data_IF_279257331771
#
_entry.id   IF_279257331771
#
_cell.length_a   1.000
_cell.length_b   1.000
_cell.length_c   1.000
_cell.angle_alpha   90.00
_cell.angle_beta   90.00
_cell.angle_gamma   90.00
#
_symmetry.space_group_name_H-M   'P 1'
#
loop_
_entity.id
_entity.type
_entity.pdbx_description
1 polymer ?
#
# COMPACT_ATOMS: atom_id res chain seq x y z
N UNK A 1 -28.85 -7.54 -3.80
CA UNK A 1 -27.66 -7.83 -4.19
C UNK A 1 -27.24 -7.13 -3.54
N UNK A 2 -25.86 -7.61 -2.66
CA UNK A 2 -25.24 -7.06 -1.81
C UNK A 2 -23.84 -5.90 -2.49
N UNK A 3 -23.50 -5.11 -2.13
CA UNK A 3 -21.98 -4.40 -2.07
C UNK A 3 -21.67 -4.15 -1.23
N UNK A 4 -19.74 -4.76 -1.29
CA UNK A 4 -18.55 -4.94 -0.44
C UNK A 4 -17.96 -3.74 -0.81
N UNK A 5 -17.26 -2.73 -0.14
CA UNK A 5 -16.35 -1.36 -0.40
C UNK A 5 -15.32 -1.81 0.79
N UNK A 6 -14.18 -1.34 -0.03
CA UNK A 6 -12.84 -2.18 1.03
C UNK A 6 -11.98 -0.54 0.44
N UNK A 7 -11.43 -0.27 2.11
CA UNK A 7 -10.52 0.98 1.67
C UNK A 7 -9.15 0.79 2.89
N UNK A 8 -8.41 1.10 2.39
CA UNK A 8 -7.56 1.06 3.40
C UNK A 8 -6.50 2.90 3.96
N UNK A 9 -5.74 2.50 4.98
CA UNK A 9 -5.31 3.99 5.31
C UNK A 9 -3.88 4.03 5.83
N UNK A 10 -2.93 4.84 5.66
CA UNK A 10 -2.68 5.96 5.65
C UNK A 10 -2.44 6.08 4.32
N UNK A 11 -3.03 6.75 2.97
CA UNK A 11 -2.38 6.24 1.34
C UNK A 11 -1.60 7.79 1.01
N UNK A 12 -2.18 9.05 1.38
CA UNK A 12 -1.54 10.39 1.24
C UNK A 12 -0.41 10.06 1.55
N UNK A 13 -0.41 10.32 2.98
CA UNK A 13 0.77 10.30 3.89
C UNK A 13 1.95 9.63 3.71
N UNK A 14 1.70 8.23 3.15
CA UNK A 14 2.41 7.03 2.91
C UNK A 14 3.30 7.48 1.97
N UNK A 15 2.80 7.76 1.06
CA UNK A 15 3.22 8.73 -0.82
C UNK A 15 4.20 9.57 -0.13
N UNK A 16 3.79 10.68 0.02
CA UNK A 16 4.45 12.08 0.59
C UNK A 16 5.58 12.01 1.35
N UNK A 17 5.61 10.95 1.94
CA UNK A 17 6.82 10.66 2.98
C UNK A 17 8.11 10.08 1.87
N UNK A 18 8.27 10.89 0.80
CA UNK A 18 9.35 10.61 -0.33
C UNK A 18 10.36 11.76 -1.01
N UNK A 19 11.42 11.85 -0.87
CA UNK A 19 12.47 12.73 -1.54
C UNK A 19 13.10 12.21 -3.25
N UNK A 20 12.92 11.11 -3.10
CA UNK A 20 13.34 10.44 -4.68
C UNK A 20 11.86 9.95 -5.42
N UNK A 21 11.78 10.05 -6.98
CA UNK A 21 10.91 9.58 -7.49
C UNK A 21 10.59 7.95 -7.52
N UNK A 22 11.70 7.94 -6.94
CA UNK A 22 11.67 5.64 -6.48
C UNK A 22 11.24 5.77 -5.09
N UNK A 23 11.23 6.97 -4.10
CA UNK A 23 10.48 6.66 -3.00
C UNK A 23 8.81 6.59 -3.45
N UNK A 24 8.27 7.44 -4.01
CA UNK A 24 6.86 7.59 -4.96
C UNK A 24 6.24 6.77 -5.62
N UNK A 25 7.67 5.66 -6.50
CA UNK A 25 7.14 4.63 -6.98
C UNK A 25 6.96 3.70 -6.44
N UNK A 26 8.29 3.24 -5.43
CA UNK A 26 7.93 2.17 -4.65
C UNK A 26 6.32 2.22 -3.29
N UNK A 27 6.14 3.57 -3.22
CA UNK A 27 5.30 3.87 -2.32
C UNK A 27 3.78 3.64 -3.65
N UNK A 28 3.51 3.81 -4.30
CA UNK A 28 2.40 3.92 -5.03
C UNK A 28 2.46 2.23 -5.70
N UNK A 29 3.71 1.51 -5.79
CA UNK A 29 3.48 0.25 -6.30
C UNK A 29 2.98 -0.89 -5.16
N UNK A 30 3.37 -0.76 -4.37
CA UNK A 30 3.23 -0.74 -2.71
C UNK A 30 1.35 -1.07 -2.33
N UNK A 31 0.77 0.28 -2.67
CA UNK A 31 -0.46 0.49 -2.76
C UNK A 31 -1.23 -0.50 -4.05
N UNK A 32 -0.80 -0.10 -4.86
CA UNK A 32 -1.32 -1.09 -6.43
C UNK A 32 -1.16 -2.63 -5.67
N UNK A 33 -0.36 -3.60 -5.34
CA UNK A 33 0.43 -4.77 -5.02
C UNK A 33 -0.88 -5.29 -3.49
N UNK A 34 -0.74 -4.20 -3.16
CA UNK A 34 -2.06 -4.78 -1.56
C UNK A 34 -3.56 -4.67 -2.03
N UNK A 35 -3.95 -3.71 -3.18
CA UNK A 35 -5.20 -3.37 -3.71
C UNK A 35 -5.36 -4.69 -4.15
N UNK A 36 -4.83 -5.19 -4.91
CA UNK A 36 -4.53 -6.50 -6.09
C UNK A 36 -4.95 -7.36 -5.37
N UNK A 37 -4.00 -7.74 -3.98
CA UNK A 37 -3.93 -9.07 -3.27
C UNK A 37 -5.39 -9.20 -2.81
N UNK A 38 -6.74 -8.00 -2.60
CA UNK A 38 -7.74 -8.22 -2.73
C UNK A 38 -8.46 -8.55 -3.43
N UNK A 39 -8.37 -7.73 -4.82
CA UNK A 39 -9.21 -8.06 -5.84
C UNK A 39 -8.67 -9.62 -6.45
N UNK A 40 -7.77 -10.26 -6.16
CA UNK A 40 -7.29 -11.43 -6.41
C UNK A 40 -8.34 -12.36 -5.72
N UNK A 41 -8.49 -12.14 -4.42
CA UNK A 41 -9.25 -13.14 -3.35
C UNK A 41 -10.69 -12.87 -3.94
N UNK A 42 -11.40 -11.47 -3.78
CA UNK A 42 -12.61 -11.66 -3.85
C UNK A 42 -13.17 -12.34 -5.80
N UNK A 43 -11.94 -12.42 -6.72
CA UNK A 43 -12.36 -13.21 -8.06
C UNK A 43 -12.33 -14.73 -7.79
N UNK A 44 -11.98 -15.12 -7.01
CA UNK A 44 -12.34 -16.51 -6.59
C UNK A 44 -13.66 -16.65 -5.67
N UNK A 45 -14.40 -16.05 -5.06
CA UNK A 45 -15.74 -16.11 -5.00
C UNK A 45 -16.79 -16.25 -5.54
N UNK A 46 -17.51 -17.22 -6.48
CA UNK A 46 -18.21 -17.20 -7.48
C UNK A 46 -19.40 -16.31 -7.31
N UNK A 47 -19.91 -15.42 -6.46
CA UNK A 47 -21.36 -14.66 -6.14
C UNK A 47 -20.53 -13.63 -6.34
N UNK A 48 -19.11 -12.60 -6.16
CA UNK A 48 -18.46 -11.92 -5.88
C UNK A 48 -17.64 -11.76 -7.98
N UNK A 49 -18.49 -10.10 -8.04
CA UNK A 49 -18.10 -9.82 -9.45
C UNK A 49 -17.34 -7.95 -8.95
N UNK A 50 -15.84 -8.29 -8.90
CA UNK A 50 -15.33 -6.80 -8.75
C UNK A 50 -15.94 -5.76 -10.33
N UNK A 51 -16.09 -4.91 -9.19
CA UNK A 51 -16.66 -3.47 -10.15
C UNK A 51 -15.20 -2.16 -10.46
N UNK A 52 -15.00 -2.19 -9.30
CA UNK A 52 -13.45 -0.91 -9.74
C UNK A 52 -12.65 -1.82 -8.54
N UNK A 53 -11.51 -1.86 -9.47
CA UNK A 53 -11.18 -0.98 -10.30
C UNK A 53 -11.94 -1.43 -11.59
N UNK A 54 -12.27 -3.01 -11.93
CA UNK A 54 -12.38 -3.38 -13.44
C UNK A 54 -13.30 -2.90 -14.49
N UNK A 55 -13.97 -1.62 -14.36
CA UNK A 55 -14.78 -0.94 -15.17
C UNK A 55 -14.70 0.05 -15.91
N UNK A 56 -13.41 0.89 -15.75
CA UNK A 56 -13.55 2.35 -16.05
C UNK A 56 -11.75 1.98 -16.82
N UNK A 57 -11.70 2.61 -17.83
CA UNK A 57 -10.81 3.02 -18.23
C UNK A 57 -9.39 3.53 -17.84
N UNK A 58 -8.85 3.00 -16.69
CA UNK A 58 -7.88 3.30 -15.65
C UNK A 58 -6.60 3.68 -16.03
N UNK A 59 -6.62 4.67 -16.80
CA UNK A 59 -5.46 5.12 -17.06
C UNK A 59 -4.27 5.84 -16.21
N UNK A 60 -5.01 5.83 -14.71
CA UNK A 60 -4.41 6.71 -13.78
C UNK A 60 -4.24 6.41 -12.23
N UNK A 61 -3.49 4.98 -11.97
CA UNK A 61 -3.59 4.36 -10.85
C UNK A 61 -4.77 3.68 -9.98
N UNK A 62 -4.92 2.60 -9.79
CA UNK A 62 -5.33 1.99 -9.09
C UNK A 62 -6.33 2.20 -7.78
N UNK A 63 -7.31 2.79 -7.84
CA UNK A 63 -8.16 3.71 -6.99
C UNK A 63 -7.96 2.46 -5.18
N UNK A 64 -7.38 3.26 -3.73
CA UNK A 64 -7.26 2.57 -2.66
C UNK A 64 -8.69 2.32 -2.36
N UNK A 65 -9.95 2.04 -3.09
CA UNK A 65 -11.45 2.20 -3.21
C UNK A 65 -11.49 0.98 -4.04
N UNK A 66 -11.81 -0.18 -3.28
CA UNK A 66 -12.37 -1.33 -4.11
C UNK A 66 -13.68 -2.01 -3.93
N UNK A 67 -14.74 -1.94 -4.89
CA UNK A 67 -15.75 -1.87 -5.20
C UNK A 67 -16.35 -3.39 -5.62
N UNK A 68 -17.19 -4.30 -5.14
CA UNK A 68 -17.38 -5.43 -5.23
C UNK A 68 -18.78 -5.92 -5.01
N UNK A 69 -19.18 -6.51 -6.27
CA UNK A 69 -20.74 -6.62 -5.94
C UNK A 69 -20.71 -7.80 -5.73
N UNK A 70 -21.42 -8.46 -4.18
CA UNK A 70 -21.54 -9.94 -3.94
C UNK A 70 -21.11 -9.41 -2.25
N UNK A 71 -20.82 -10.89 -1.85
CA UNK A 71 -20.90 -10.70 -0.61
C UNK A 71 -19.14 -11.42 -0.18
N UNK A 72 -18.09 -10.21 -0.15
CA UNK A 72 -16.85 -10.59 -0.23
C UNK A 72 -16.59 -10.79 1.13
N UNK A 73 -16.34 -11.68 2.59
CA UNK A 73 -15.99 -11.36 3.56
C UNK A 73 -15.22 -10.46 4.26
N UNK A 74 -15.52 -9.95 5.55
CA UNK A 74 -14.40 -8.86 6.09
C UNK A 74 -13.09 -9.62 6.43
N UNK A 75 -13.10 -10.72 7.26
CA UNK A 75 -12.11 -11.71 7.46
C UNK A 75 -11.03 -12.21 6.55
N UNK A 76 -11.75 -12.32 5.40
CA UNK A 76 -11.05 -12.95 4.31
C UNK A 76 -10.30 -11.59 3.48
N UNK A 77 -10.90 -10.53 3.32
CA UNK A 77 -10.16 -8.97 2.44
C UNK A 77 -8.97 -8.20 3.40
N UNK A 78 -9.24 -8.72 5.38
CA UNK A 78 -8.60 -7.91 5.80
C UNK A 78 -7.10 -9.30 5.68
N UNK A 79 -7.20 -10.35 5.88
CA UNK A 79 -6.29 -11.55 6.37
C UNK A 79 -5.12 -11.72 4.59
N UNK A 80 -6.20 -11.28 3.33
CA UNK A 80 -5.08 -11.12 2.34
C UNK A 80 -4.20 -10.13 2.30
N UNK A 81 -4.92 -8.95 2.40
CA UNK A 81 -4.45 -7.35 3.01
C UNK A 81 -3.04 -7.47 3.73
N UNK A 82 -3.21 -7.97 4.93
CA UNK A 82 -2.07 -8.12 5.68
C UNK A 82 -0.85 -9.38 5.36
N UNK A 83 -1.25 -10.31 5.10
CA UNK A 83 -0.42 -11.28 4.65
C UNK A 83 0.32 -10.38 3.87
N UNK A 84 -0.38 -9.79 2.33
CA UNK A 84 0.31 -9.04 1.32
C UNK A 84 1.50 -8.20 1.87
N UNK A 85 1.23 -7.18 2.98
CA UNK A 85 1.72 -6.18 3.74
C UNK A 85 2.87 -6.97 4.38
N UNK A 86 2.78 -8.09 5.29
CA UNK A 86 3.51 -8.75 6.24
C UNK A 86 4.48 -9.73 5.16
N UNK A 87 4.14 -10.11 3.53
CA UNK A 87 4.72 -10.71 2.65
C UNK A 87 6.60 -9.47 2.26
N UNK A 88 5.78 -8.54 1.64
CA UNK A 88 6.69 -7.59 1.74
C UNK A 88 7.93 -7.22 2.87
N UNK A 89 7.35 -7.13 3.58
CA UNK A 89 8.04 -6.61 5.13
C UNK A 89 9.17 -7.47 5.34
N UNK A 90 8.74 -8.19 5.35
CA UNK A 90 9.37 -9.62 5.81
C UNK A 90 10.88 -10.18 4.44
N UNK A 91 10.19 -9.86 3.28
CA UNK A 91 11.12 -9.76 2.42
C UNK A 91 12.01 -8.66 2.11
N UNK A 92 12.07 -7.72 2.53
CA UNK A 92 12.91 -6.70 2.87
C UNK A 92 14.03 -7.29 3.76
N UNK A 93 13.23 -7.54 5.01
CA UNK A 93 14.01 -7.81 6.16
C UNK A 93 15.51 -8.66 6.03
N UNK A 94 14.19 -9.89 5.34
CA UNK A 94 15.35 -10.90 5.31
C UNK A 94 16.41 -10.49 3.98
N UNK A 95 15.96 -10.20 3.51
CA UNK A 95 17.33 -9.57 2.18
C UNK A 95 18.40 -9.06 3.10
N UNK A 96 17.79 -7.61 3.84
CA UNK A 96 19.28 -7.23 4.66
C UNK A 96 19.83 -8.21 5.93
N UNK A 97 19.34 -9.21 6.29
CA UNK A 97 20.03 -10.28 7.38
C UNK A 97 20.71 -10.96 6.47
N UNK A 98 20.37 -11.66 4.87
CA UNK A 98 20.97 -12.04 4.07
C UNK A 98 22.59 -11.76 3.56
N UNK A 99 22.03 -10.29 2.92
CA UNK A 99 23.21 -9.55 2.60
C UNK A 99 24.17 -8.87 3.44
N UNK A 100 23.92 -9.22 5.08
CA UNK A 100 24.59 -8.07 5.98
C UNK A 100 25.05 -9.44 6.97
N UNK A 101 24.79 -10.54 7.09
CA UNK A 101 25.34 -11.66 8.09
C UNK A 101 25.77 -11.52 9.11
N UNK A 102 27.43 -10.69 9.22
CA UNK A 102 27.59 -10.24 10.45
C UNK A 102 27.21 -9.47 11.31
N UNK A 103 26.02 -8.78 11.31
CA UNK A 103 25.59 -8.23 12.64
C UNK A 103 24.37 -9.10 12.97
N UNK A 104 24.27 -9.05 14.54
CA UNK A 104 23.15 -9.71 15.31
C UNK A 104 21.99 -8.85 15.48
N UNK A 105 20.93 -9.29 14.71
CA UNK A 105 19.77 -8.05 14.50
C UNK A 105 18.89 -8.22 15.78
N UNK A 106 18.53 -7.56 16.39
CA UNK A 106 17.65 -6.86 17.84
C UNK A 106 16.41 -6.34 17.41
N UNK A 107 16.34 -6.03 15.93
CA UNK A 107 15.36 -5.22 15.25
C UNK A 107 13.83 -6.13 15.07
N UNK A 108 13.79 -7.31 15.39
CA UNK A 108 12.65 -8.17 14.23
C UNK A 108 11.29 -7.62 15.02
N UNK A 109 11.20 -7.01 16.69
CA UNK A 109 9.94 -6.66 17.13
C UNK A 109 9.29 -5.06 17.03
N UNK A 110 10.33 -4.21 16.38
CA UNK A 110 10.30 -3.22 15.71
C UNK A 110 9.49 -3.41 13.92
N UNK A 111 10.30 -4.62 13.27
CA UNK A 111 9.76 -4.83 11.89
C UNK A 111 8.01 -5.57 12.43
N UNK A 112 8.11 -6.30 12.99
CA UNK A 112 6.64 -6.88 13.79
C UNK A 112 5.74 -5.79 13.73
N UNK A 113 5.96 -4.44 14.43
CA UNK A 113 5.23 -3.12 14.48
C UNK A 113 5.07 -2.81 13.31
N UNK A 114 5.71 -2.63 12.99
CA UNK A 114 5.33 -2.27 10.98
C UNK A 114 4.41 -2.90 10.77
N UNK A 115 4.72 -4.30 10.62
CA UNK A 115 3.85 -5.09 9.92
C UNK A 115 2.36 -4.81 10.27
N UNK A 116 2.20 -4.78 11.67
CA UNK A 116 1.06 -5.13 12.29
C UNK A 116 0.10 -3.98 12.04
N UNK A 117 0.99 -1.96 12.38
CA UNK A 117 0.58 -0.58 12.72
C UNK A 117 0.58 0.07 11.63
N UNK A 118 1.09 -0.20 10.19
CA UNK A 118 1.09 0.12 8.93
C UNK A 118 -0.09 0.92 8.75
N UNK A 119 -1.51 -0.03 8.51
CA UNK A 119 -2.22 0.16 7.95
C UNK A 119 -3.67 0.26 8.63
N UNK A 120 -4.44 1.27 8.65
CA UNK A 120 -6.08 1.26 9.02
C UNK A 120 -6.92 0.42 7.68
N UNK A 121 -7.45 -0.56 8.14
CA UNK A 121 -7.96 -1.38 6.95
C UNK A 121 -9.92 -1.02 7.24
N UNK A 122 -10.29 -0.48 6.17
CA UNK A 122 -12.17 -0.13 6.63
C UNK A 122 -12.46 -1.07 5.16
N UNK A 123 -13.50 -1.75 5.92
CA UNK A 123 -14.75 -2.42 4.92
C UNK A 123 -16.14 -2.67 5.57
N UNK A 124 -16.90 -2.59 4.36
CA UNK A 124 -18.51 -2.27 4.67
C UNK A 124 -19.43 -2.64 3.60
N UNK A 125 -20.23 -3.38 3.90
CA UNK A 125 -21.12 -4.10 3.20
C UNK A 125 -22.97 -3.85 3.68
N UNK A 126 -23.52 -3.37 1.92
CA UNK A 126 -24.97 -3.30 2.14
C UNK A 126 -25.76 -3.62 0.87
N UNK A 127 -26.85 -3.26 1.06
CA UNK A 127 -27.85 -3.45 -0.11
C UNK A 127 -27.94 -2.73 -1.55
N UNK A 128 -27.17 -1.38 -1.11
CA UNK A 128 -26.30 -0.92 -2.24
C UNK A 128 -24.98 0.07 -2.27
N UNK A 129 -25.23 0.62 -3.27
CA UNK A 129 -23.71 1.01 -3.69
C UNK A 129 -22.99 1.96 -2.76
N UNK A 130 -24.47 3.15 -3.05
CA UNK A 130 -24.59 3.95 -2.17
C UNK A 130 -24.53 4.03 -0.53
N UNK A 131 -24.90 3.28 -0.07
CA UNK A 131 -25.57 3.11 1.12
C UNK A 131 -23.75 1.94 1.64
N UNK A 132 -23.16 1.35 1.24
CA UNK A 132 -21.91 0.98 1.33
C UNK A 132 -21.01 1.78 1.59
N UNK A 133 -20.64 2.97 0.62
CA UNK A 133 -19.50 4.16 0.48
C UNK A 133 -20.10 4.85 2.26
N UNK A 134 -21.24 5.38 2.32
CA UNK A 134 -21.59 6.25 3.39
C UNK A 134 -21.20 5.09 4.50
N UNK A 135 -21.44 3.95 4.81
CA UNK A 135 -21.18 2.75 5.88
C UNK A 135 -19.53 3.03 6.32
N UNK A 136 -18.81 3.39 5.04
CA UNK A 136 -17.43 2.70 4.73
C UNK A 136 -17.07 4.36 5.19
N UNK A 137 -17.43 5.24 4.98
CA UNK A 137 -17.40 6.79 5.69
C UNK A 137 -17.42 6.80 6.93
N UNK A 138 -18.73 6.39 7.91
CA UNK A 138 -18.75 5.72 8.75
C UNK A 138 -17.88 5.29 9.91
N UNK A 139 -17.37 4.43 9.20
CA UNK A 139 -16.02 3.81 9.73
C UNK A 139 -14.97 4.21 9.48
N UNK A 140 -14.70 5.06 8.61
CA UNK A 140 -13.49 5.90 8.52
C UNK A 140 -13.78 6.72 9.65
N UNK A 141 -14.58 7.25 10.30
CA UNK A 141 -14.49 8.24 11.58
C UNK A 141 -14.29 7.66 12.51
N UNK A 142 -14.39 6.60 12.87
CA UNK A 142 -13.88 6.03 14.39
C UNK A 142 -12.46 5.57 14.54
N UNK A 143 -11.85 6.35 13.51
CA UNK A 143 -9.94 5.93 12.97
C UNK A 143 -9.77 4.84 14.23
N UNK A 144 -9.25 4.03 13.95
CA UNK A 144 -8.57 2.35 14.97
C UNK A 144 -6.91 2.47 14.26
N UNK A 145 -6.42 4.07 14.90
CA UNK A 145 -5.33 3.76 14.46
C UNK A 145 -4.05 3.37 15.54
N UNK A 146 -3.32 3.11 15.62
CA UNK A 146 -1.84 2.55 16.43
C UNK A 146 -0.74 3.16 16.65
N UNK A 147 -0.55 4.36 17.23
CA UNK A 147 1.12 4.80 17.42
C UNK A 147 2.44 3.65 17.53
N UNK A 148 3.33 3.67 16.73
CA UNK A 148 4.71 2.95 16.77
C UNK A 148 4.87 3.91 18.11
N UNK A 149 5.16 3.43 19.23
CA UNK A 149 6.83 4.07 20.06
C UNK A 149 7.84 3.67 19.69
N UNK A 150 8.84 4.59 19.73
CA UNK A 150 10.05 4.03 19.16
C UNK A 150 11.47 4.95 20.17
N UNK A 151 12.49 4.95 20.17
CA UNK A 151 13.85 5.70 20.49
C UNK A 151 15.07 4.88 19.77
N UNK A 152 15.87 6.44 19.96
CA UNK A 152 16.99 6.73 18.85
C UNK A 152 17.08 7.72 18.46
N UNK A 153 17.37 7.65 17.09
CA UNK A 153 17.58 9.05 15.85
C UNK A 153 16.46 8.88 14.82
N UNK A 154 16.02 9.85 14.56
CA UNK A 154 15.25 9.83 13.44
C UNK A 154 15.35 9.80 12.20
N UNK A 155 14.72 9.35 11.35
CA UNK A 155 14.49 9.13 9.83
C UNK A 155 15.06 10.59 9.13
N UNK A 156 16.40 10.50 8.69
CA UNK A 156 16.71 11.76 7.68
C UNK A 156 15.36 12.07 6.43
N UNK A 157 14.65 11.36 6.13
CA UNK A 157 13.61 11.74 5.33
C UNK A 157 12.50 12.25 5.70
N UNK A 158 11.43 12.00 6.58
CA UNK A 158 10.32 12.33 7.39
C UNK A 158 10.49 12.46 8.71
N UNK A 159 11.76 12.52 9.45
CA UNK A 159 11.75 12.65 10.91
C UNK A 159 10.78 12.50 11.97
N UNK A 160 10.26 11.18 11.40
CA UNK A 160 9.15 11.15 12.36
C UNK A 160 9.26 9.55 13.13
N UNK A 161 10.04 8.99 12.50
CA UNK A 161 10.17 7.64 12.90
C UNK A 161 11.88 7.00 12.73
N UNK A 162 11.93 6.22 13.75
CA UNK A 162 13.24 5.44 14.19
C UNK A 162 13.97 5.07 12.84
N UNK A 163 15.47 5.33 12.89
CA UNK A 163 16.68 4.69 11.92
C UNK A 163 16.19 3.25 11.72
N UNK A 164 16.90 2.58 10.59
CA UNK A 164 16.51 1.15 10.63
C UNK A 164 18.09 1.01 10.78
N UNK A 165 18.37 0.37 11.88
CA UNK A 165 19.54 -0.55 11.78
C UNK A 165 19.79 -1.82 13.17
N UNK A 166 20.71 -2.60 12.73
CA UNK A 166 20.39 -3.90 13.31
C UNK A 166 20.54 -4.20 15.07
N UNK A 167 20.89 -2.92 15.57
CA UNK A 167 20.73 -2.43 16.99
C UNK A 167 19.76 -1.92 17.91
N UNK A 168 18.63 -1.44 16.76
CA UNK A 168 17.92 -0.26 17.05
C UNK A 168 17.00 -0.50 18.07
N UNK A 169 17.18 -1.71 18.77
CA UNK A 169 15.96 -2.08 19.88
C UNK A 169 17.16 -2.30 21.15
N UNK A 170 18.19 -2.22 21.40
CA UNK A 170 19.04 -2.25 22.15
C UNK A 170 19.22 -1.17 23.20
N UNK A 171 18.95 -2.16 24.35
CA UNK A 171 18.82 -0.58 25.55
C UNK A 171 20.22 -0.10 25.75
N UNK A 172 19.96 1.41 25.48
CA UNK A 172 21.59 2.05 25.76
C UNK A 172 20.81 2.65 26.78
N UNK A 173 21.76 2.31 28.07
CA UNK A 173 21.93 2.94 29.32
C UNK A 173 22.70 4.12 28.76
N UNK A 174 21.72 5.26 29.94
CA UNK A 174 22.20 6.71 29.35
C UNK A 174 23.72 6.76 30.02
N UNK A 175 23.81 6.33 30.67
CA UNK A 175 25.26 6.37 31.92
C UNK A 175 26.54 5.73 31.19
N UNK A 176 26.37 4.76 30.24
CA UNK A 176 27.33 3.70 30.10
C UNK A 176 27.64 3.63 28.41
N UNK A 177 26.57 4.06 27.83
CA UNK A 177 26.11 4.09 26.38
C UNK A 177 26.79 4.81 25.79
N UNK A 178 28.13 4.99 24.52
CA UNK A 178 28.76 5.88 24.01
C UNK A 178 27.79 6.40 22.76
N UNK A 179 27.51 7.65 22.47
CA UNK A 179 26.75 8.01 21.47
C UNK A 179 27.77 8.00 20.31
N UNK A 180 28.69 8.56 20.65
CA UNK A 180 29.49 8.31 19.34
C UNK A 180 29.94 6.66 18.55
N UNK A 181 30.19 5.82 20.18
CA UNK A 181 30.28 4.59 19.63
C UNK A 181 29.08 4.27 18.67
N UNK A 182 27.42 4.43 18.75
CA UNK A 182 25.92 3.97 18.51
C UNK A 182 26.45 4.71 16.49
N UNK A 183 26.93 6.17 17.03
CA UNK A 183 27.01 6.98 15.67
C UNK A 183 28.04 6.41 14.26
N UNK A 184 28.99 5.63 15.10
CA UNK A 184 30.15 5.06 14.35
C UNK A 184 29.47 3.79 13.80
N UNK A 185 28.55 3.48 14.75
CA UNK A 185 27.75 1.31 14.32
C UNK A 185 27.08 1.76 13.20
N UNK A 186 25.72 2.85 13.32
CA UNK A 186 25.17 3.06 12.47
C UNK A 186 25.96 3.60 11.24
N UNK A 187 26.51 3.83 11.16
CA UNK A 187 27.14 4.94 9.60
C UNK A 187 27.89 3.52 9.44
N UNK A 188 28.72 2.40 10.28
CA UNK A 188 29.26 1.79 9.34
C UNK A 188 28.60 0.72 8.50
N UNK A 189 27.02 0.57 9.12
CA UNK A 189 25.83 0.17 8.83
C UNK A 189 25.26 0.60 7.59
N UNK A 190 25.17 1.34 7.39
CA UNK A 190 24.72 1.87 6.16
C UNK A 190 25.22 2.34 5.18
N UNK A 191 27.20 2.98 5.76
CA UNK A 191 28.17 2.39 4.30
C UNK A 191 27.96 0.80 3.55
N UNK A 192 28.23 0.10 4.16
CA UNK A 192 27.65 -1.78 4.08
C UNK A 192 26.25 -1.82 3.11
N UNK A 193 25.24 -1.30 3.80
CA UNK A 193 23.75 -1.43 3.43
C UNK A 193 23.94 -0.76 1.90
N UNK A 194 24.74 0.68 1.89
CA UNK A 194 24.54 1.32 0.46
C UNK A 194 25.01 0.86 -0.42
N UNK A 195 26.12 -0.36 -0.14
CA UNK A 195 27.13 -0.72 -1.11
C UNK A 195 26.36 -2.16 -1.72
N UNK A 196 25.65 -2.37 -1.16
CA UNK A 196 24.94 -3.74 -1.13
C UNK A 196 23.24 -3.24 -1.94
N UNK A 197 22.76 -2.25 -1.51
CA UNK A 197 21.72 -2.03 -2.24
C UNK A 197 22.08 -0.72 -3.82
N UNK A 198 23.18 -0.53 -4.09
CA UNK A 198 23.89 1.00 -4.72
C UNK A 198 23.44 1.76 -4.20
N UNK A 199 24.49 3.23 -4.04
CA UNK A 199 24.08 4.56 -3.99
C UNK A 199 22.70 5.07 -5.04
N UNK A 200 22.18 4.48 -6.05
CA UNK A 200 21.12 4.61 -6.75
C UNK A 200 20.04 4.83 -5.84
N UNK A 201 19.95 3.82 -4.90
CA UNK A 201 18.16 3.06 -3.98
C UNK A 201 18.83 3.60 -2.60
N UNK A 202 19.94 3.62 -1.93
CA UNK A 202 20.19 4.41 -0.84
C UNK A 202 21.41 5.03 -0.80
N UNK A 203 21.98 5.97 -0.41
CA UNK A 203 22.91 6.80 0.36
C UNK A 203 23.64 6.56 1.32
N UNK A 204 25.03 6.45 1.28
CA UNK A 204 25.23 6.24 2.74
C UNK A 204 25.40 7.30 4.08
N UNK A 205 24.84 8.03 3.33
CA UNK A 205 24.40 9.47 4.40
C UNK A 205 23.03 9.43 4.61
N UNK A 206 22.27 8.81 4.07
CA UNK A 206 20.75 8.52 4.28
C UNK A 206 20.61 7.87 5.30
N UNK A 207 19.64 8.16 6.17
CA UNK A 207 18.96 7.28 7.31
C UNK A 207 17.57 7.37 7.09
N UNK A 208 16.91 5.79 6.84
CA UNK A 208 15.54 5.70 6.62
C UNK A 208 14.69 4.92 7.27
N UNK A 209 13.46 5.30 8.07
CA UNK A 209 12.63 4.00 8.92
C UNK A 209 12.56 2.87 8.01
N UNK A 210 11.59 2.45 8.98
CA UNK A 210 11.23 0.98 8.26
C UNK A 210 10.34 1.07 7.04
N UNK A 211 9.40 1.87 6.99
CA UNK A 211 8.47 2.11 5.94
C UNK A 211 9.17 2.65 4.56
N UNK A 212 9.90 3.83 4.92
CA UNK A 212 10.92 4.84 3.77
C UNK A 212 11.71 3.66 3.29
N UNK A 213 12.46 2.66 3.80
CA UNK A 213 13.65 1.58 3.13
C UNK A 213 12.87 0.38 2.46
N UNK A 214 11.61 -0.04 3.18
CA UNK A 214 10.62 -0.73 2.44
C UNK A 214 10.11 -0.28 1.10
N UNK A 215 9.68 1.07 0.79
CA UNK A 215 9.41 1.85 -0.73
C UNK A 215 10.62 1.83 -1.55
N UNK A 216 11.89 1.94 -0.84
CA UNK A 216 13.06 2.12 -1.78
C UNK A 216 13.10 0.40 -2.08
N UNK A 217 13.55 -0.42 -1.36
CA UNK A 217 13.73 -1.50 -1.77
C UNK A 217 12.79 -2.30 -2.36
N UNK A 218 11.29 -2.34 -2.48
CA UNK A 218 10.52 -2.93 -3.09
C UNK A 218 10.92 -2.95 -4.90
N UNK A 219 12.00 -1.51 -5.06
CA UNK A 219 12.23 -1.23 -6.34
C UNK A 219 13.56 -1.92 -7.11
N UNK A 220 14.26 -3.12 -6.09
CA UNK A 220 15.05 -4.01 -5.97
C UNK A 220 14.56 -4.78 -7.34
N UNK A 221 14.99 -5.37 -8.11
CA UNK A 221 14.52 -6.92 -8.41
C UNK A 221 14.43 -8.66 -7.94
N UNK A 222 15.55 -8.17 -7.09
CA UNK A 222 15.15 -9.60 -6.46
C UNK A 222 14.30 -9.38 -5.30
N UNK A 223 13.97 -8.32 -4.86
CA UNK A 223 12.44 -8.13 -3.66
C UNK A 223 11.37 -8.13 -4.63
N UNK A 224 11.07 -7.01 -5.72
CA UNK A 224 9.97 -6.81 -6.66
C UNK A 224 9.37 -8.19 -7.24
N UNK A 225 10.34 -8.67 -8.57
CA UNK A 225 10.40 -9.83 -9.46
C UNK A 225 9.13 -10.95 -8.33
N UNK A 226 9.79 -11.49 -7.51
CA UNK A 226 9.21 -12.44 -7.09
C UNK A 226 7.73 -11.90 -6.30
N UNK A 227 7.04 -10.75 -6.56
CA UNK A 227 5.86 -10.22 -6.09
C UNK A 227 5.32 -10.18 -6.96
N UNK A 228 5.25 -10.75 -8.36
CA UNK A 228 5.25 -10.18 -9.79
C UNK A 228 5.00 -8.70 -9.93
N UNK A 229 5.76 -7.74 -9.30
CA UNK A 229 5.44 -6.37 -9.70
C UNK A 229 6.55 -6.13 -11.11
N UNK A 230 5.64 -5.53 -11.71
CA UNK A 230 6.06 -4.73 -12.65
C UNK A 230 6.69 -3.31 -12.75
N UNK A 231 7.99 -3.85 -12.57
CA UNK A 231 9.23 -2.62 -12.12
C UNK A 231 9.40 -1.97 -13.71
N UNK A 232 9.63 -0.35 -13.84
CA UNK A 232 9.58 -0.34 -15.17
C UNK A 232 11.23 0.45 -15.38
N UNK A 233 11.60 0.00 -16.38
CA UNK A 233 13.11 -0.21 -16.74
C UNK A 233 13.86 1.22 -16.69
N UNK A 234 13.60 2.31 -16.25
CA UNK A 234 14.20 3.47 -15.63
C UNK A 234 13.27 4.09 -15.25
N UNK A 235 13.57 4.84 -13.83
CA UNK A 235 12.62 5.94 -13.25
C UNK A 235 12.64 7.42 -13.80
N UNK A 236 12.54 7.26 -15.33
CA UNK A 236 12.49 8.63 -15.77
C UNK A 236 11.25 8.36 -16.37
N UNK A 237 10.53 9.71 -16.36
CA UNK A 237 9.21 10.20 -16.74
C UNK A 237 9.04 9.38 -17.90
N UNK A 238 7.93 7.72 -17.56
CA UNK A 238 7.04 7.34 -18.32
C UNK A 238 6.12 8.33 -19.21
N UNK A 239 6.63 8.06 -20.71
CA UNK A 239 5.63 8.90 -21.63
C UNK A 239 4.56 7.52 -21.88
N UNK A 240 3.23 8.11 -20.70
CA UNK A 240 2.04 7.47 -20.58
C UNK A 240 1.35 7.33 -21.89
N UNK A 241 1.90 7.75 -23.22
CA UNK A 241 1.28 7.74 -24.26
C UNK A 241 1.82 6.38 -25.14
N UNK A 242 2.85 5.89 -25.07
CA UNK A 242 3.92 5.48 -25.80
C UNK A 242 3.86 3.99 -24.75
N UNK A 243 4.27 3.70 -24.09
CA UNK A 243 3.96 2.35 -23.07
C UNK A 243 2.91 2.00 -22.62
N UNK A 244 2.32 1.13 -23.48
CA UNK A 244 0.69 -0.32 -23.07
C UNK A 244 1.89 -0.45 -21.50
N UNK A 245 2.35 -0.18 -20.80
CA UNK A 245 3.01 -0.98 -19.46
C UNK A 245 1.67 -0.25 -18.41
N UNK A 246 1.38 -1.06 -17.28
CA UNK A 246 0.21 -1.33 -16.51
C UNK A 246 0.42 -0.36 -14.98
N UNK A 247 1.42 0.55 -15.15
CA UNK A 247 1.75 1.28 -14.34
C UNK A 247 1.77 2.86 -14.03
N UNK A 248 0.09 3.30 -14.65
CA UNK A 248 -0.43 4.28 -14.63
C UNK A 248 -0.51 5.10 -12.97
N UNK A 249 0.24 6.06 -12.73
CA UNK A 249 0.25 6.48 -11.45
C UNK A 249 -1.09 7.04 -10.70
N UNK A 250 -0.63 6.24 -9.26
CA UNK A 250 -1.67 6.96 -7.96
C UNK A 250 -1.19 8.88 -8.25
N UNK A 251 -1.82 9.86 -8.98
CA UNK A 251 -1.68 10.89 -8.76
C UNK A 251 -3.65 11.60 -8.51
N UNK A 252 -4.10 10.22 -8.26
CA UNK A 252 -5.50 11.02 -7.86
C UNK A 252 -5.49 11.72 -6.54
N UNK A 253 -6.28 12.94 -6.31
CA UNK A 253 -6.57 13.41 -5.11
C UNK A 253 -8.17 12.33 -4.81
N UNK A 254 -7.87 12.22 -3.76
CA UNK A 254 -8.80 11.16 -2.96
C UNK A 254 -10.43 11.58 -3.33
N UNK A 255 -10.57 13.28 -3.53
CA UNK A 255 -11.74 13.76 -3.38
C UNK A 255 -12.15 13.52 -4.65
N UNK A 256 -11.13 13.78 -5.73
CA UNK A 256 -11.78 13.55 -7.13
C UNK A 256 -12.33 12.30 -7.51
N UNK A 257 -11.56 11.08 -6.70
CA UNK A 257 -11.68 9.56 -7.03
C UNK A 257 -13.46 9.28 -6.37
N UNK A 258 -14.10 10.27 -4.97
CA UNK A 258 -15.13 10.58 -4.26
C UNK A 258 -16.41 10.89 -5.33
N UNK A 259 -15.58 11.63 -6.24
CA UNK A 259 -16.53 12.37 -7.11
C UNK A 259 -16.91 11.53 -8.19
N UNK A 260 -15.64 10.96 -8.78
CA UNK A 260 -15.70 9.81 -9.68
C UNK A 260 -16.39 8.78 -9.47
N UNK A 261 -16.19 7.82 -7.87
CA UNK A 261 -17.16 7.15 -8.13
C UNK A 261 -18.97 7.32 -7.91
N UNK A 262 -19.19 8.75 -7.11
CA UNK A 262 -20.82 9.18 -7.17
C UNK A 262 -20.88 9.45 -8.39
N UNK A 263 -19.70 9.72 -9.50
CA UNK A 263 -20.36 9.35 -11.06
C UNK A 263 -20.62 8.04 -11.50
N UNK A 264 -19.74 7.69 -11.55
CA UNK A 264 -19.62 5.92 -11.63
C UNK A 264 -21.33 5.30 -10.89
N UNK A 265 -22.15 5.89 -9.90
CA UNK A 265 -23.34 5.39 -9.01
C UNK A 265 -24.54 5.57 -10.36
N UNK A 266 -23.75 7.23 -10.44
CA UNK A 266 -24.93 8.03 -11.20
C UNK A 266 -25.02 7.27 -12.69
N UNK A 267 -24.25 7.18 -13.75
CA UNK A 267 -24.35 6.06 -14.80
C UNK A 267 -25.13 4.68 -14.44
N UNK A 268 -24.27 4.09 -13.29
CA UNK A 268 -24.69 2.60 -13.20
C UNK A 268 -26.28 3.02 -12.90
N UNK A 269 -26.35 3.89 -12.19
CA UNK A 269 -28.45 3.79 -11.96
C UNK A 269 -28.81 4.15 -13.39
N UNK A 270 -28.27 5.03 -14.29
CA UNK A 270 -29.11 5.08 -15.31
C UNK A 270 -29.07 4.29 -16.66
N UNK A 271 -28.03 2.99 -16.61
CA UNK A 271 -27.97 2.07 -17.12
C UNK A 271 -28.69 0.87 -16.97
N UNK A 272 -29.47 0.93 -15.18
CA UNK A 272 -30.08 0.05 -14.97
C UNK A 272 -31.57 0.25 -15.23
N UNK A 273 -31.72 1.69 -15.11
CA UNK A 273 -33.03 2.21 -15.46
C UNK A 273 -33.34 2.14 -16.75
N UNK A 274 -32.40 2.32 -17.77
CA UNK A 274 -32.72 1.85 -19.32
C UNK A 274 -32.87 0.36 -19.46
N UNK A 275 -32.00 -0.56 -18.74
CA UNK A 275 -32.42 -1.91 -18.94
C UNK A 275 -33.79 -1.83 -18.60
N UNK A 276 -34.75 -1.78 -17.32
CA UNK A 276 -35.71 -1.68 -16.63
C UNK A 276 -37.47 -1.34 -17.97
N UNK A 277 -36.69 0.07 -18.40
CA UNK A 277 -37.64 0.42 -19.23
C UNK A 277 -37.64 0.01 -20.35
N UNK A 278 -36.64 -1.15 -21.23
CA UNK A 278 -36.71 -1.93 -22.32
C UNK A 278 -37.59 -3.21 -22.11
N UNK A 279 -36.92 -3.79 -20.58
CA UNK A 279 -37.80 -5.28 -20.13
C UNK A 279 -39.30 -5.07 -20.10
N UNK A 280 -39.88 -3.56 -19.32
CA UNK A 280 -41.52 -3.30 -19.38
C UNK A 280 -42.05 -2.99 -20.26
N UNK A 281 -41.04 -2.36 -21.99
CA UNK A 281 -41.74 -1.97 -23.02
C UNK A 281 -41.86 -3.43 -23.99
N UNK A 282 -41.07 -4.83 -23.26
CA UNK A 282 -41.31 -5.85 -23.91
C UNK A 282 -42.63 -7.11 -23.23
N UNK A 283 -43.09 -6.38 -21.95
CA UNK A 283 -44.06 -7.16 -21.55
C UNK A 283 -45.25 -6.51 -21.63
N UNK A 284 -45.70 -5.35 -22.01
CA UNK A 284 -46.87 -4.83 -22.74
C UNK A 284 -47.02 -5.11 -24.54
N UNK A 285 -46.51 -6.10 -24.65
CA UNK A 285 -46.63 -6.08 -26.17
C UNK A 285 -47.29 -7.68 -25.95
N UNK A 286 -47.65 -8.31 -25.63
CA UNK A 286 -47.98 -9.58 -24.73
C UNK A 286 -49.38 -9.90 -24.00
N UNK A 287 -50.01 -8.47 -23.80
CA UNK A 287 -51.12 -8.32 -23.41
C UNK A 287 -52.09 -8.25 -24.74
#
# INVERSE_FOLDING_TARGET
MNYTVITFAPVQGFIEKSRKLRDLYGGSFLLSYLADAICQAADKYPECSLISPALIDVKRGTPNQILIAGNFPKKEAEQVFNDAWQKVVNKCRVWIEQNLPQYNYTWRREWNLWINHTWEFFWAQEDSIDCAFKSLQQKKYQRDWTGINWQGESSSLSGSDAIVWYGMTDQTHPLYSSISQQNQQITEFYQQLSQKLSNAILDETERLSIPELVKRMITLYDIGKPLNLELPKKFVELNRYEEKSYTGWFQGDGDGMGNYLKNLVHILKKRIKSKNLTMGRRTRKLS
#
